data_IF_297312093815
#
_entry.id   IF_297312093815
#
_cell.length_a   1.000
_cell.length_b   1.000
_cell.length_c   1.000
_cell.angle_alpha   90.00
_cell.angle_beta   90.00
_cell.angle_gamma   90.00
#
_symmetry.space_group_name_H-M   'P 1'
#
loop_
_entity.id
_entity.type
_entity.pdbx_description
1 polymer ?
#
# COMPACT_ATOMS: atom_id res chain seq x y z
N UNK A 1 -36.27 -26.73 -7.09
CA UNK A 1 -35.49 -25.91 -7.01
C UNK A 1 -35.30 -24.37 -6.16
N UNK A 2 -36.27 -24.04 -5.10
CA UNK A 2 -36.64 -23.24 -4.28
C UNK A 2 -35.31 -23.69 -3.28
N UNK A 3 -35.15 -24.90 -2.99
CA UNK A 3 -33.61 -24.72 -1.84
C UNK A 3 -32.61 -24.26 -2.44
N UNK A 4 -32.30 -24.41 -3.55
CA UNK A 4 -31.12 -23.43 -4.26
C UNK A 4 -31.27 -21.74 -3.97
N UNK A 5 -32.31 -21.51 -4.12
CA UNK A 5 -32.43 -20.35 -3.98
C UNK A 5 -32.38 -19.39 -2.29
N UNK A 6 -32.92 -20.28 -1.60
CA UNK A 6 -32.69 -20.48 0.09
C UNK A 6 -31.58 -20.56 0.31
N UNK A 7 -30.40 -20.74 -0.22
CA UNK A 7 -29.05 -21.27 0.35
C UNK A 7 -27.97 -19.79 0.05
N UNK A 8 -28.33 -19.05 -1.38
CA UNK A 8 -27.65 -17.78 -1.62
C UNK A 8 -28.45 -17.22 -1.03
N UNK A 9 -29.68 -17.05 -0.06
CA UNK A 9 -29.90 -15.74 0.65
C UNK A 9 -29.61 -15.68 2.21
N UNK A 10 -28.98 -16.64 2.49
CA UNK A 10 -28.01 -16.94 3.82
C UNK A 10 -26.44 -16.50 4.00
N UNK A 11 -26.55 -15.97 3.09
CA UNK A 11 -24.89 -15.19 3.32
C UNK A 11 -24.48 -13.56 2.93
N UNK A 12 -25.40 -12.46 3.20
CA UNK A 12 -26.04 -11.49 3.60
C UNK A 12 -24.98 -11.70 5.19
N UNK A 13 -23.57 -11.98 5.14
CA UNK A 13 -22.91 -11.55 6.61
C UNK A 13 -22.90 -9.96 6.94
N UNK A 14 -23.40 -9.93 7.65
CA UNK A 14 -23.31 -8.23 8.05
C UNK A 14 -22.44 -7.83 7.87
N UNK A 15 -21.88 -6.99 7.52
CA UNK A 15 -20.43 -6.32 7.11
C UNK A 15 -20.30 -5.01 8.52
N UNK A 16 -20.29 -5.31 9.46
CA UNK A 16 -19.50 -4.31 10.55
C UNK A 16 -18.62 -3.56 9.51
N UNK A 17 -18.86 -1.99 9.94
CA UNK A 17 -18.61 -0.82 9.39
C UNK A 17 -18.14 0.31 10.84
N UNK A 18 -16.47 0.13 11.31
CA UNK A 18 -15.97 0.77 12.42
C UNK A 18 -15.46 2.41 11.63
N UNK A 19 -16.16 3.48 12.33
CA UNK A 19 -14.91 4.69 11.89
C UNK A 19 -14.13 4.63 12.68
N UNK A 20 -12.48 5.30 12.16
CA UNK A 20 -11.78 5.25 13.01
C UNK A 20 -10.88 6.61 12.65
N UNK A 21 -11.23 7.38 13.93
CA UNK A 21 -10.69 8.51 13.38
C UNK A 21 -8.78 9.07 14.24
N UNK A 22 -8.06 8.35 14.09
CA UNK A 22 -6.62 8.08 15.34
C UNK A 22 -5.72 6.68 14.59
N UNK A 23 -4.77 7.23 14.96
CA UNK A 23 -3.68 5.59 14.61
C UNK A 23 -3.75 5.01 15.79
N UNK A 24 -4.15 5.15 16.65
CA UNK A 24 -4.73 4.48 18.33
C UNK A 24 -5.74 3.78 18.38
N UNK A 25 -6.95 4.21 17.69
CA UNK A 25 -8.07 3.51 17.41
C UNK A 25 -7.92 2.42 16.71
N UNK A 26 -7.07 2.63 15.68
CA UNK A 26 -6.59 1.80 14.87
C UNK A 26 -5.91 0.28 15.37
N UNK A 27 -4.81 0.74 16.36
CA UNK A 27 -4.30 -0.29 16.86
C UNK A 27 -5.43 -0.92 17.45
N UNK A 28 -6.20 -0.74 18.59
CA UNK A 28 -7.30 -1.22 19.66
C UNK A 28 -8.46 -1.69 18.79
N UNK A 29 -8.67 -1.42 17.85
CA UNK A 29 -9.66 -2.33 16.83
C UNK A 29 -8.87 -3.44 15.95
N UNK A 30 -7.76 -3.71 15.88
CA UNK A 30 -7.34 -4.54 15.55
C UNK A 30 -6.87 -5.62 16.23
N UNK A 31 -7.38 -5.41 17.64
CA UNK A 31 -7.21 -6.30 18.63
C UNK A 31 -8.97 -7.31 18.91
N UNK A 32 -9.81 -6.68 18.21
CA UNK A 32 -11.09 -7.06 18.20
C UNK A 32 -11.39 -7.85 17.35
N UNK A 33 -10.72 -7.26 15.76
CA UNK A 33 -11.38 -7.85 14.44
C UNK A 33 -11.00 -9.01 13.94
N UNK A 34 -10.58 -10.06 15.08
CA UNK A 34 -10.35 -11.50 15.11
C UNK A 34 -11.55 -12.51 14.62
N UNK A 35 -12.78 -12.14 14.11
CA UNK A 35 -14.12 -12.89 14.11
C UNK A 35 -14.65 -12.17 13.15
N UNK A 36 -14.69 -11.11 12.61
CA UNK A 36 -15.84 -10.46 11.39
C UNK A 36 -15.10 -10.04 10.13
N UNK A 37 -15.57 -10.19 9.28
CA UNK A 37 -15.61 -9.02 8.07
C UNK A 37 -15.42 -7.87 8.55
N UNK A 38 -14.45 -7.29 9.18
CA UNK A 38 -14.46 -5.97 9.64
C UNK A 38 -14.52 -4.78 8.71
N UNK A 39 -14.92 -3.81 8.22
CA UNK A 39 -14.65 -2.83 7.80
C UNK A 39 -14.28 -1.55 8.21
N UNK A 40 -13.44 -0.83 7.71
CA UNK A 40 -13.12 0.32 8.63
C UNK A 40 -12.97 1.48 7.59
N UNK A 41 -13.71 2.67 7.84
CA UNK A 41 -13.68 3.90 7.35
C UNK A 41 -12.17 4.56 8.29
N UNK A 42 -11.40 4.67 7.48
CA UNK A 42 -10.24 5.12 7.96
C UNK A 42 -9.58 6.24 6.85
N UNK A 43 -9.35 7.61 7.85
CA UNK A 43 -8.74 8.66 7.48
C UNK A 43 -8.08 8.35 6.33
N UNK A 44 -7.84 9.35 5.23
CA UNK A 44 -7.00 9.24 4.14
C UNK A 44 -5.36 9.15 4.19
N UNK A 45 -5.13 10.24 5.52
CA UNK A 45 -3.96 10.48 5.58
C UNK A 45 -3.09 9.15 6.66
N UNK A 46 -3.82 8.50 7.37
CA UNK A 46 -3.68 7.28 8.07
C UNK A 46 -3.04 6.34 7.03
N UNK A 47 -3.64 6.19 5.66
CA UNK A 47 -3.45 4.89 4.76
C UNK A 47 -2.10 5.48 3.69
N UNK A 48 -1.06 4.27 3.71
CA UNK A 48 0.12 4.42 3.18
C UNK A 48 0.21 3.09 1.74
N UNK A 49 0.64 3.39 1.17
CA UNK A 49 1.36 2.56 -0.26
C UNK A 49 2.47 2.38 0.02
N UNK A 50 3.43 1.02 -0.38
CA UNK A 50 4.61 0.92 -0.44
C UNK A 50 5.75 1.76 -0.48
N UNK A 51 6.98 2.08 0.15
CA UNK A 51 7.63 3.03 -0.11
C UNK A 51 7.32 4.18 0.94
N UNK A 52 6.05 3.55 1.66
CA UNK A 52 5.61 5.11 2.95
C UNK A 52 5.00 6.40 2.27
N UNK A 53 4.63 6.21 0.55
CA UNK A 53 3.84 7.33 -0.01
C UNK A 53 2.48 7.27 0.91
N UNK A 54 1.77 8.26 1.12
CA UNK A 54 0.78 8.74 1.35
C UNK A 54 -0.41 9.14 0.65
N UNK A 55 -1.33 8.46 0.73
CA UNK A 55 -2.48 8.99 -0.29
C UNK A 55 -2.93 10.46 -0.23
N UNK A 56 -2.23 11.69 -0.22
CA UNK A 56 -2.21 12.66 -0.69
C UNK A 56 -2.15 13.43 -1.90
N UNK A 57 -2.16 14.56 -1.77
CA UNK A 57 -1.93 15.48 -3.00
C UNK A 57 -0.42 14.94 -4.06
N UNK A 58 0.45 14.43 -3.22
CA UNK A 58 2.11 14.32 -4.13
C UNK A 58 2.21 12.63 -4.26
N UNK A 59 0.76 11.73 -3.71
CA UNK A 59 0.80 10.16 -4.11
C UNK A 59 1.12 10.09 -5.73
N UNK A 60 1.82 9.40 -6.43
CA UNK A 60 1.69 9.37 -7.58
C UNK A 60 0.59 9.30 -8.94
N UNK A 61 -0.56 8.24 -8.04
CA UNK A 61 -1.88 7.92 -9.23
C UNK A 61 -2.90 9.11 -8.63
N UNK A 62 -2.58 9.88 -7.38
CA UNK A 62 -3.62 10.91 -7.11
C UNK A 62 -3.08 11.99 -8.02
N UNK A 63 -1.61 12.08 -7.93
CA UNK A 63 -0.86 13.41 -8.45
C UNK A 63 -1.18 13.18 -10.18
N UNK A 64 -1.06 11.62 -10.79
CA UNK A 64 -2.11 11.54 -11.91
C UNK A 64 -3.15 11.95 -12.24
N UNK A 65 -3.79 11.64 -11.42
CA UNK A 65 -5.62 11.92 -11.53
C UNK A 65 -5.72 13.32 -11.74
N UNK A 66 -4.94 14.11 -10.92
CA UNK A 66 -4.99 16.00 -11.06
C UNK A 66 -4.03 16.58 -12.34
N UNK A 67 -2.92 16.10 -12.50
CA UNK A 67 -1.89 16.78 -13.35
C UNK A 67 -1.98 15.88 -14.95
N UNK A 68 -2.08 14.66 -14.84
CA UNK A 68 -2.05 14.31 -16.26
C UNK A 68 -1.07 13.24 -16.43
N UNK A 69 -1.01 12.43 -17.36
CA UNK A 69 0.15 11.21 -17.75
C UNK A 69 1.29 11.92 -17.93
N UNK A 70 1.91 13.44 -17.96
CA UNK A 70 3.25 13.30 -17.51
C UNK A 70 4.05 13.08 -16.31
N UNK A 71 2.97 13.61 -15.46
CA UNK A 71 3.36 13.45 -13.74
C UNK A 71 3.73 11.79 -13.60
N UNK A 72 2.87 11.24 -14.57
CA UNK A 72 3.30 9.68 -14.04
C UNK A 72 4.43 9.40 -14.71
N UNK A 73 4.75 9.81 -15.85
CA UNK A 73 6.15 9.62 -16.19
C UNK A 73 7.49 10.14 -15.44
N UNK A 74 6.91 11.26 -15.52
CA UNK A 74 7.93 12.03 -14.47
C UNK A 74 8.17 10.91 -13.21
N UNK A 75 7.55 10.62 -12.01
CA UNK A 75 7.10 9.75 -11.38
C UNK A 75 8.26 8.46 -11.47
N UNK A 76 8.05 7.52 -12.59
CA UNK A 76 8.69 6.25 -13.00
C UNK A 76 10.54 7.05 -13.65
N UNK A 77 10.54 8.02 -14.04
CA UNK A 77 11.77 8.61 -14.68
C UNK A 77 12.53 8.72 -13.09
N UNK A 78 11.94 9.29 -11.87
CA UNK A 78 13.11 9.59 -10.85
C UNK A 78 13.12 8.81 -10.20
N UNK A 79 11.85 7.62 -9.81
CA UNK A 79 12.45 7.08 -8.59
C UNK A 79 12.26 5.51 -9.29
N UNK A 80 13.50 5.11 -9.32
CA UNK A 80 14.67 4.05 -9.87
C UNK A 80 15.39 3.05 -8.89
N UNK A 81 14.92 2.96 -7.82
CA UNK A 81 15.31 2.40 -6.33
C UNK A 81 16.26 0.94 -7.38
N UNK A 82 17.42 1.11 -7.03
CA UNK A 82 18.08 -0.36 -6.93
C UNK A 82 18.32 -1.30 -5.80
N UNK A 83 17.98 -0.91 -4.87
CA UNK A 83 17.81 -1.59 -3.65
C UNK A 83 17.02 -1.43 -2.43
N UNK A 84 16.42 -2.19 -1.69
CA UNK A 84 15.63 -1.62 -0.63
C UNK A 84 16.04 -0.65 0.28
N UNK A 85 17.36 -0.29 0.12
CA UNK A 85 17.95 1.18 0.95
C UNK A 85 17.43 2.43 0.55
N UNK A 86 17.81 1.90 -0.87
CA UNK A 86 17.76 2.93 -2.09
C UNK A 86 15.53 3.54 -2.17
N UNK A 87 15.29 2.38 -1.93
CA UNK A 87 13.95 2.66 -2.29
C UNK A 87 13.13 3.75 -0.71
N UNK A 88 13.87 2.99 0.39
CA UNK A 88 13.49 4.07 1.61
C UNK A 88 14.62 5.19 1.93
N UNK A 89 15.24 5.37 1.19
CA UNK A 89 16.24 6.76 1.23
C UNK A 89 17.10 6.69 2.69
N UNK A 90 17.61 5.24 2.81
CA UNK A 90 18.17 4.73 3.71
C UNK A 90 19.68 4.71 3.68
N UNK A 91 21.01 5.12 4.10
CA UNK A 91 21.93 4.41 4.22
C UNK A 91 22.31 3.13 4.74
N UNK A 92 22.74 2.52 3.83
CA UNK A 92 23.34 0.80 3.95
C UNK A 92 23.98 1.04 5.18
N UNK A 93 23.84 0.07 6.17
CA UNK A 93 24.68 0.37 7.44
C UNK A 93 25.25 -1.66 6.63
N UNK A 94 26.27 -1.37 6.00
CA UNK A 94 27.06 -3.08 5.44
C UNK A 94 25.98 -3.56 4.15
N UNK A 95 27.09 -4.45 3.89
CA UNK A 95 26.56 -4.92 2.75
C UNK A 95 25.16 -5.35 2.11
N UNK A 96 24.31 -5.99 3.87
CA UNK A 96 23.43 -7.03 3.52
C UNK A 96 22.09 -6.05 3.21
N UNK A 97 21.75 -4.77 3.56
CA UNK A 97 21.10 -4.00 2.63
C UNK A 97 20.88 -3.66 1.38
N UNK A 98 22.43 -3.65 0.66
CA UNK A 98 22.44 -3.07 -0.61
C UNK A 98 21.83 -4.65 -1.61
N UNK A 99 21.76 -6.04 -1.15
CA UNK A 99 21.79 -6.59 -1.74
C UNK A 99 20.23 -6.96 -1.94
N UNK A 100 19.68 -6.61 -0.99
CA UNK A 100 17.59 -6.69 -1.71
C UNK A 100 17.15 -6.08 -2.48
N UNK A 101 16.57 -6.59 -3.22
CA UNK A 101 15.58 -6.09 -4.39
C UNK A 101 14.71 -4.94 -3.75
N UNK A 102 14.53 -3.75 -3.67
CA UNK A 102 13.66 -2.87 -3.60
C UNK A 102 11.98 -3.43 -3.21
N UNK A 103 11.37 -4.66 -3.71
CA UNK A 103 9.92 -5.01 -3.47
C UNK A 103 9.71 -5.52 -1.97
N UNK A 104 11.35 -6.32 -1.63
CA UNK A 104 11.17 -6.78 -0.56
C UNK A 104 10.62 -5.93 0.75
N UNK A 105 10.00 -6.46 1.59
CA UNK A 105 9.35 -5.68 2.69
C UNK A 105 9.97 -7.29 4.26
N UNK A 106 10.66 -6.22 4.90
CA UNK A 106 11.15 -7.05 6.04
C UNK A 106 10.48 -8.21 6.69
N UNK A 107 9.29 -7.68 6.96
CA UNK A 107 8.14 -8.50 7.81
C UNK A 107 7.15 -9.52 6.75
N UNK A 108 7.54 -9.17 5.64
CA UNK A 108 6.81 -10.67 4.88
C UNK A 108 7.77 -11.48 4.20
N UNK A 109 8.81 -10.84 3.89
CA UNK A 109 10.08 -11.96 3.49
C UNK A 109 9.14 -12.81 2.20
N UNK A 110 10.13 -12.46 1.33
CA UNK A 110 10.02 -13.28 0.02
C UNK A 110 10.83 -14.73 0.33
N UNK A 111 10.18 -16.14 0.39
CA UNK A 111 11.10 -17.09 0.09
C UNK A 111 12.05 -17.19 -1.39
N UNK A 112 11.68 -16.34 -2.37
CA UNK A 112 12.13 -16.37 -3.26
C UNK A 112 11.98 -15.27 -4.03
N UNK A 113 13.38 -14.58 -4.30
CA UNK A 113 13.63 -13.65 -4.90
C UNK A 113 13.71 -13.25 -6.02
N UNK A 114 12.40 -13.51 -6.42
CA UNK A 114 11.36 -13.58 -7.64
C UNK A 114 11.14 -12.84 -8.22
N UNK A 115 11.04 -11.23 -8.59
CA UNK A 115 10.34 -10.23 -8.80
C UNK A 115 8.90 -10.16 -8.83
N UNK A 116 8.25 -9.49 -8.22
CA UNK A 116 6.77 -10.05 -8.52
C UNK A 116 6.76 -9.70 -9.81
N UNK A 117 5.60 -10.39 -10.49
CA UNK A 117 4.94 -10.43 -11.96
C UNK A 117 4.75 -8.86 -12.28
N UNK A 118 4.40 -8.95 -13.49
CA UNK A 118 4.27 -7.81 -14.37
C UNK A 118 3.03 -7.50 -14.11
N UNK A 119 2.49 -6.15 -14.53
CA UNK A 119 1.20 -6.09 -14.50
C UNK A 119 0.04 -6.82 -15.10
N UNK A 120 -1.09 -7.13 -15.10
CA UNK A 120 -1.71 -7.76 -15.33
C UNK A 120 -2.12 -7.37 -16.58
N UNK A 121 -1.62 -7.81 -17.67
CA UNK A 121 -1.50 -7.66 -19.60
C UNK A 121 -0.46 -7.37 -19.99
N UNK A 122 0.41 -7.08 -19.17
CA UNK A 122 2.13 -6.85 -19.33
C UNK A 122 3.13 -7.56 -18.86
N UNK A 123 4.52 -7.95 -19.45
CA UNK A 123 5.32 -9.05 -19.21
C UNK A 123 5.95 -7.89 -17.93
N UNK A 124 6.96 -8.46 -16.90
CA UNK A 124 7.66 -7.83 -16.29
C UNK A 124 8.92 -7.36 -17.14
N UNK A 125 9.10 -6.84 -18.34
CA UNK A 125 9.71 -5.93 -18.78
C UNK A 125 9.36 -4.76 -19.25
N UNK A 126 8.44 -4.73 -18.68
CA UNK A 126 7.36 -3.01 -19.22
C UNK A 126 7.59 -2.96 -17.75
N UNK A 127 7.88 -2.91 -16.44
CA UNK A 127 8.11 -2.53 -14.75
C UNK A 127 7.52 -3.48 -14.39
N UNK A 128 7.84 -4.06 -12.92
CA UNK A 128 7.11 -4.43 -11.85
C UNK A 128 7.07 -3.61 -10.64
N UNK A 129 6.12 -3.58 -10.41
CA UNK A 129 5.25 -2.22 -9.02
C UNK A 129 5.00 -1.47 -9.57
N UNK A 130 5.10 -0.33 -8.93
CA UNK A 130 4.57 1.20 -8.94
C UNK A 130 5.85 2.13 -8.85
N UNK A 131 7.07 1.69 -9.05
CA UNK A 131 8.21 2.68 -9.25
C UNK A 131 8.95 2.12 -10.88
N UNK A 132 9.79 2.62 -11.08
CA UNK A 132 10.87 2.81 -12.51
C UNK A 132 12.03 1.57 -12.43
N UNK A 133 12.34 1.50 -13.53
CA UNK A 133 12.29 1.74 -15.02
C UNK A 133 10.42 1.43 -15.11
N UNK A 134 9.70 2.04 -15.80
CA UNK A 134 8.71 1.66 -16.67
C UNK A 134 8.03 2.32 -18.22
N UNK A 135 7.68 1.13 -18.95
CA UNK A 135 7.96 1.80 -20.70
C UNK A 135 6.75 2.41 -20.47
N UNK A 136 6.64 3.42 -21.69
CA UNK A 136 5.37 4.04 -22.31
C UNK A 136 3.94 2.97 -21.95
N UNK A 137 3.88 1.43 -22.46
CA UNK A 137 2.75 1.00 -22.56
C UNK A 137 2.31 0.95 -20.94
N UNK A 138 3.03 1.09 -20.04
CA UNK A 138 2.64 0.31 -19.09
C UNK A 138 2.05 1.66 -17.92
N UNK A 139 2.96 3.27 -18.08
CA UNK A 139 2.27 4.20 -17.91
C UNK A 139 0.99 4.34 -18.89
N UNK A 140 0.91 3.88 -20.06
CA UNK A 140 -0.75 3.98 -20.76
C UNK A 140 -1.51 2.98 -19.73
N UNK A 141 -1.20 2.06 -19.60
CA UNK A 141 -2.07 1.07 -18.79
C UNK A 141 -2.65 1.65 -17.52
N UNK A 142 -1.61 1.99 -16.75
CA UNK A 142 -1.82 2.36 -15.65
C UNK A 142 -2.75 3.88 -15.89
N UNK A 143 -2.50 4.77 -16.61
CA UNK A 143 -3.77 5.92 -16.63
C UNK A 143 -4.95 5.31 -17.07
N UNK A 144 -5.02 4.77 -18.32
CA UNK A 144 -5.73 3.63 -18.45
C UNK A 144 -6.96 3.34 -17.43
N UNK A 145 -6.37 2.62 -16.24
CA UNK A 145 -7.04 1.81 -15.30
C UNK A 145 -7.49 3.29 -14.46
N UNK A 146 -6.68 4.15 -14.29
CA UNK A 146 -6.95 5.15 -13.29
C UNK A 146 -8.32 6.15 -13.58
N UNK A 147 -8.05 6.30 -14.80
CA UNK A 147 -9.03 7.22 -15.60
C UNK A 147 -10.34 6.58 -15.44
N UNK A 148 -10.49 4.80 -16.18
CA UNK A 148 -11.41 4.61 -16.09
C UNK A 148 -12.02 4.06 -14.82
N UNK A 149 -11.45 4.18 -13.81
CA UNK A 149 -12.02 3.49 -12.53
C UNK A 149 -12.40 4.90 -12.03
N UNK A 150 -11.69 6.14 -11.69
CA UNK A 150 -12.20 7.30 -11.56
C UNK A 150 -13.78 7.62 -12.50
N UNK A 151 -14.27 7.30 -13.48
CA UNK A 151 -15.48 7.62 -14.16
C UNK A 151 -16.46 6.44 -13.31
N UNK A 152 -15.93 5.61 -13.49
CA UNK A 152 -17.03 4.77 -13.15
C UNK A 152 -17.31 4.64 -11.39
N UNK A 153 -16.54 5.59 -10.46
CA UNK A 153 -16.71 5.60 -9.28
C UNK A 153 -17.30 7.13 -8.92
N UNK A 154 -16.91 8.04 -9.88
CA UNK A 154 -17.74 9.22 -9.36
C UNK A 154 -19.21 8.99 -10.29
N UNK A 155 -19.23 8.16 -10.97
CA UNK A 155 -21.04 7.89 -11.55
C UNK A 155 -21.66 7.78 -10.75
N UNK A 156 -20.84 6.45 -9.90
CA UNK A 156 -21.59 5.23 -9.16
C UNK A 156 -21.63 5.28 -7.88
N UNK A 157 -20.80 5.96 -7.39
CA UNK A 157 -20.25 6.13 -6.10
C UNK A 157 -18.78 4.42 -6.28
N UNK A 158 -18.30 4.45 -4.89
CA UNK A 158 -17.76 3.32 -4.46
C UNK A 158 -18.37 2.41 -3.62
N UNK A 159 -17.99 1.18 -4.52
CA UNK A 159 -18.94 0.14 -4.36
C UNK A 159 -18.08 -1.03 -4.19
N UNK A 160 -17.64 -1.67 -2.50
CA UNK A 160 -16.62 -2.56 -2.70
C UNK A 160 -17.13 -3.89 -3.62
N UNK A 161 -17.87 -4.16 -3.59
CA UNK A 161 -18.85 -5.36 -4.39
C UNK A 161 -18.57 -5.48 -5.67
N UNK A 162 -18.33 -4.15 -6.44
CA UNK A 162 -18.54 -3.71 -7.61
C UNK A 162 -17.32 -3.87 -8.49
N UNK A 163 -16.14 -2.79 -7.55
CA UNK A 163 -14.90 -2.64 -7.32
C UNK A 163 -13.90 -3.01 -6.78
N UNK A 164 -14.33 -4.19 -5.62
CA UNK A 164 -13.18 -4.33 -5.08
C UNK A 164 -12.73 -4.40 -3.82
N UNK A 165 -12.30 -4.99 -2.99
CA UNK A 165 -12.19 -4.62 -1.53
C UNK A 165 -10.60 -3.50 -1.33
N UNK A 166 -10.67 -2.17 -1.39
CA UNK A 166 -9.05 -2.34 -0.65
C UNK A 166 -8.87 -2.44 0.63
N UNK A 167 -7.60 -3.18 0.89
CA UNK A 167 -7.66 -4.28 1.56
C UNK A 167 -5.76 -4.43 2.16
N UNK A 168 -5.58 -4.40 3.23
CA UNK A 168 -3.89 -4.35 3.78
C UNK A 168 -3.70 -4.22 5.47
N UNK A 169 -3.04 -3.82 5.96
CA UNK A 169 -2.57 -4.44 7.40
C UNK A 169 -2.23 -3.15 8.22
N UNK A 170 -1.98 -3.08 9.17
CA UNK A 170 -1.50 -1.72 10.24
C UNK A 170 0.23 -2.17 10.07
N UNK A 171 0.63 -1.20 10.18
CA UNK A 171 2.13 -0.71 10.71
C UNK A 171 2.92 -0.15 11.92
N UNK A 172 2.90 -0.68 12.78
CA UNK A 172 2.93 0.36 14.08
C UNK A 172 4.70 0.07 14.15
N UNK A 173 5.04 1.83 14.95
CA UNK A 173 6.12 1.77 15.72
C UNK A 173 5.92 2.67 17.01
N UNK A 174 5.83 2.02 17.85
CA UNK A 174 5.59 2.35 19.47
C UNK A 174 3.81 2.65 19.57
N UNK A 175 3.45 3.81 19.72
CA UNK A 175 2.21 4.11 19.22
C UNK A 175 1.39 4.97 17.95
N UNK A 176 2.62 5.07 17.35
CA UNK A 176 2.35 5.68 15.64
C UNK A 176 1.75 4.83 14.95
N UNK A 177 0.88 4.11 14.48
CA UNK A 177 0.27 3.50 13.05
C UNK A 177 -0.41 4.01 12.25
N UNK A 178 -0.44 3.32 11.46
CA UNK A 178 -0.83 3.67 9.75
C UNK A 178 -1.44 2.48 8.90
N UNK A 179 -2.04 2.47 8.10
CA UNK A 179 -2.67 1.54 7.08
C UNK A 179 -2.12 1.17 6.38
N UNK A 180 -1.23 0.54 6.10
CA UNK A 180 -0.30 0.00 4.83
C UNK A 180 -1.15 -0.81 3.17
N UNK A 181 -1.66 -0.42 2.18
CA UNK A 181 -2.47 -0.72 1.75
C UNK A 181 -1.32 -1.50 0.68
N UNK A 182 -2.25 -3.08 0.72
CA UNK A 182 -1.74 -4.25 -0.37
C UNK A 182 -2.43 -4.33 -1.32
N UNK A 183 -3.69 -4.40 -1.46
CA UNK A 183 -4.98 -4.31 -2.75
C UNK A 183 -5.80 -3.29 -2.92
N UNK A 184 -5.87 -3.20 -3.86
CA UNK A 184 -6.92 -1.69 -4.81
C UNK A 184 -6.31 -0.54 -4.31
N UNK A 185 -4.61 -0.29 -4.29
CA UNK A 185 -4.34 0.97 -4.62
C UNK A 185 -4.50 2.16 -5.44
N UNK A 186 -5.36 1.85 -6.70
CA UNK A 186 -5.57 2.80 -7.72
C UNK A 186 -6.90 3.15 -7.06
N UNK A 187 -7.70 2.28 -6.31
CA UNK A 187 -8.92 2.49 -5.78
C UNK A 187 -8.92 3.84 -4.86
N UNK A 188 -7.93 3.47 -4.06
CA UNK A 188 -7.61 3.86 -3.09
C UNK A 188 -6.64 5.96 -3.08
N UNK A 189 -6.15 5.54 -4.22
CA UNK A 189 -6.10 6.64 -4.88
C UNK A 189 -6.98 7.86 -5.70
N UNK A 190 -7.89 7.12 -6.44
CA UNK A 190 -9.48 7.40 -6.82
C UNK A 190 -10.21 8.11 -6.07
N UNK A 191 -10.10 7.48 -4.88
CA UNK A 191 -10.87 7.75 -3.81
C UNK A 191 -10.45 9.37 -2.99
N UNK A 192 -9.23 9.44 -2.76
CA UNK A 192 -8.53 10.45 -1.96
C UNK A 192 -8.60 11.32 -3.40
N UNK A 193 -8.48 11.26 -4.80
CA UNK A 193 -8.56 12.19 -5.68
C UNK A 193 -9.70 13.07 -6.04
N UNK A 194 -10.81 11.97 -5.43
CA UNK A 194 -12.04 12.60 -5.22
C UNK A 194 -12.42 13.37 -3.88
N UNK A 195 -11.57 13.76 -3.39
CA UNK A 195 -11.71 14.60 -1.90
C UNK A 195 -12.38 13.87 -0.78
N UNK A 196 -12.32 12.33 -0.84
CA UNK A 196 -13.12 11.57 0.44
C UNK A 196 -11.65 11.82 1.44
N UNK A 197 -12.60 12.30 2.46
CA UNK A 197 -11.93 12.34 3.44
C UNK A 197 -11.18 11.01 4.40
N UNK A 198 -12.36 10.23 4.29
CA UNK A 198 -12.16 8.59 4.95
C UNK A 198 -12.53 8.09 3.66
N UNK A 199 -11.81 6.44 3.67
CA UNK A 199 -11.86 5.57 2.44
C UNK A 199 -12.30 4.25 3.39
N UNK A 200 -13.07 3.15 2.91
CA UNK A 200 -13.05 2.30 3.20
C UNK A 200 -12.25 0.96 3.10
N UNK A 201 -11.32 -0.04 3.69
CA UNK A 201 -10.63 -0.76 3.91
C UNK A 201 -10.99 -1.94 4.45
N UNK A 202 -10.53 -3.11 4.19
CA UNK A 202 -10.63 -4.40 5.08
C UNK A 202 -9.11 -4.80 5.46
N UNK A 203 -9.03 -5.56 6.34
CA UNK A 203 -7.69 -6.38 6.53
C UNK A 203 -7.79 -7.70 5.57
N UNK A 204 -6.06 -7.39 4.89
CA UNK A 204 -5.98 -8.88 3.30
C UNK A 204 -6.29 -10.50 3.56
N UNK A 205 -6.58 -10.97 3.42
CA UNK A 205 -6.53 -12.31 3.96
C UNK A 205 -5.13 -12.89 4.10
N UNK A 206 -5.12 -13.70 4.70
CA UNK A 206 -3.05 -14.23 4.75
C UNK A 206 -2.00 -13.42 4.60
N UNK A 207 -2.68 -12.03 5.25
CA UNK A 207 -1.37 -11.31 6.01
C UNK A 207 -1.05 -11.17 7.59
N UNK A 208 -0.56 -10.66 8.24
CA UNK A 208 -0.95 -10.22 9.34
C UNK A 208 -1.66 -9.09 9.31
N UNK A 209 -2.26 -8.96 10.72
CA UNK A 209 -3.18 -7.42 10.81
C UNK A 209 -2.49 -6.72 11.21
N UNK A 210 -1.64 -6.48 12.40
CA UNK A 210 -0.74 -5.89 12.51
C UNK A 210 1.20 -6.45 12.58
N UNK A 211 1.74 -5.41 12.15
CA UNK A 211 2.97 -5.59 12.13
C UNK A 211 3.59 -4.48 13.05
N UNK A 212 4.58 -4.34 14.16
CA UNK A 212 4.93 -3.81 15.21
C UNK A 212 6.41 -4.02 14.83
N UNK A 213 7.18 -2.66 15.17
CA UNK A 213 8.22 -2.71 15.65
C UNK A 213 9.19 -3.82 16.59
N UNK A 214 8.14 -3.81 17.89
CA UNK A 214 8.72 -4.60 18.97
C UNK A 214 8.74 -6.15 18.55
N UNK A 215 8.42 -6.67 17.32
CA UNK A 215 8.02 -7.86 17.07
C UNK A 215 9.46 -8.08 15.76
N UNK A 216 10.07 -6.84 15.53
CA UNK A 216 10.99 -7.11 14.72
C UNK A 216 12.35 -8.07 14.61
N UNK A 217 12.55 -9.10 15.62
CA UNK A 217 13.15 -10.31 15.68
C UNK A 217 12.91 -11.34 15.03
N UNK A 218 11.67 -11.14 14.92
CA UNK A 218 10.85 -12.55 14.71
C UNK A 218 10.62 -11.96 12.82
N UNK A 219 10.79 -11.36 12.63
CA UNK A 219 10.67 -10.74 10.97
C UNK A 219 11.45 -11.29 10.15
N UNK A 220 10.63 -12.12 8.94
CA UNK A 220 11.44 -13.05 8.62
C UNK A 220 12.48 -12.81 7.62
N UNK A 221 13.34 -11.73 7.12
CA UNK A 221 14.37 -11.10 6.65
C UNK A 221 14.65 -11.07 7.51
N UNK A 222 14.77 -10.11 9.10
CA UNK A 222 16.12 -10.05 10.53
C UNK A 222 16.15 -11.80 10.70
N UNK A 223 15.50 -12.25 10.90
CA UNK A 223 15.55 -13.82 11.37
C UNK A 223 16.48 -14.49 10.22
N UNK A 224 16.72 -14.57 9.02
CA UNK A 224 17.63 -15.05 8.38
C UNK A 224 18.48 -13.97 8.22
N UNK A 225 19.12 -13.31 9.08
CA UNK A 225 20.63 -12.35 9.01
C UNK A 225 20.46 -11.61 7.48
N UNK A 226 19.47 -11.78 6.92
CA UNK A 226 19.01 -10.86 5.46
C UNK A 226 18.79 -9.55 5.44
N UNK A 227 18.58 -8.95 6.66
CA UNK A 227 18.78 -7.01 6.91
C UNK A 227 18.83 -7.38 8.46
N UNK A 228 19.51 -5.77 9.00
CA UNK A 228 19.75 -5.66 10.31
C UNK A 228 18.03 -5.11 10.87
N UNK A 229 18.05 -6.01 12.30
CA UNK A 229 16.89 -5.20 13.15
C UNK A 229 16.66 -3.48 12.85
N UNK A 230 17.71 -2.67 12.88
CA UNK A 230 17.58 -1.70 13.38
C UNK A 230 16.90 -0.60 11.56
N UNK A 231 17.75 -1.06 10.56
CA UNK A 231 17.54 -1.09 9.20
C UNK A 231 15.82 -1.70 8.72
N UNK A 232 15.68 -2.77 9.50
CA UNK A 232 14.35 -3.15 9.10
C UNK A 232 13.01 -2.44 9.72
N UNK A 233 13.45 -1.72 11.08
CA UNK A 233 12.64 -0.93 11.78
C UNK A 233 12.79 0.44 11.15
N UNK A 234 13.84 1.28 10.88
CA UNK A 234 13.76 2.31 10.08
C UNK A 234 12.97 2.05 8.74
N UNK A 235 13.00 1.09 7.85
CA UNK A 235 12.18 1.05 6.59
C UNK A 235 10.93 0.84 7.43
N UNK A 236 10.47 0.25 8.80
CA UNK A 236 9.01 0.33 8.93
C UNK A 236 8.57 1.62 9.53
N UNK A 237 9.71 2.84 10.13
CA UNK A 237 9.51 4.17 10.29
C UNK A 237 8.99 4.94 9.15
N UNK A 238 9.65 4.70 8.07
CA UNK A 238 8.87 5.02 6.51
C UNK A 238 7.60 5.43 6.88
N UNK A 239 6.96 4.46 6.92
CA UNK A 239 5.20 4.10 6.80
C UNK A 239 4.47 4.71 8.02
N UNK A 240 4.87 5.39 9.14
CA UNK A 240 4.45 5.48 10.32
C UNK A 240 5.07 6.91 10.70
N UNK A 241 5.91 7.47 10.14
CA UNK A 241 6.53 9.42 10.45
C UNK A 241 5.06 9.99 9.55
N UNK A 242 5.09 11.01 10.77
CA UNK A 242 3.79 11.78 10.18
C UNK A 242 4.28 13.12 9.12
N UNK A 243 3.25 13.57 8.56
CA UNK A 243 3.57 13.94 7.22
C UNK A 243 4.39 15.21 7.28
N UNK A 244 4.26 15.72 8.45
CA UNK A 244 5.23 17.28 8.72
C UNK A 244 7.15 17.26 8.00
N UNK A 245 7.43 15.60 8.19
CA UNK A 245 8.54 15.44 7.62
C UNK A 245 8.72 15.43 6.13
N UNK A 246 7.79 14.67 5.17
CA UNK A 246 7.97 14.04 4.10
C UNK A 246 7.76 15.18 2.85
N UNK A 247 7.80 16.70 2.85
CA UNK A 247 8.42 17.65 1.99
C UNK A 247 9.43 17.13 1.21
N UNK A 248 10.57 16.52 1.84
CA UNK A 248 11.42 15.23 1.42
C UNK A 248 10.98 14.40 0.29
N UNK A 249 10.43 14.13 -1.04
CA UNK A 249 10.15 12.85 -1.34
C UNK A 249 11.64 11.92 -1.41
N UNK A 250 11.51 10.84 -0.72
CA UNK A 250 12.52 10.00 -0.43
C UNK A 250 13.69 9.87 -1.47
N UNK A 251 13.46 10.69 -2.26
CA UNK A 251 14.17 10.77 -3.58
C UNK A 251 15.06 11.92 -3.69
N UNK A 252 15.88 12.33 -2.91
CA UNK A 252 16.24 14.15 -2.79
C UNK A 252 16.67 14.02 -4.61
N UNK A 253 16.31 15.45 -4.70
CA UNK A 253 17.08 16.26 -6.01
C UNK A 253 17.99 15.60 -6.17
N UNK A 254 18.41 15.06 -6.98
CA UNK A 254 19.91 14.61 -7.67
C UNK A 254 20.23 16.45 -8.48
N UNK A 255 21.22 16.51 -8.13
CA UNK A 255 22.20 17.55 -8.21
C UNK A 255 22.86 16.97 -9.01
#
# INVERSE_FOLDING_TARGET
>A
MEKLAESAARRIRKVHTAQVGSGEELIELSHWAEKSELRLMLPVELLRMQGGYTYGPEHPFVRALRLGRSSLEDFYIRVRPKNICDFYNLKATGRVGESLPPWEIPWLGSANRTPPPGERGLSEDHGISFYGPATNAKIELEMKRLTHLRKTIEKNGYHPNLHGDISGYIVMDKIAATFLVRGGKHRAAVLASLGNSHIPVCFKKRFPRLVSSENADFWPLVKRGMIDRELAIQILRAYTRSHRNNQEAPYGSAN
#
